data_IF_592700251502
#
_entry.id   IF_592700251502
#
_cell.length_a   1.000
_cell.length_b   1.000
_cell.length_c   1.000
_cell.angle_alpha   90.00
_cell.angle_beta   90.00
_cell.angle_gamma   90.00
#
_symmetry.space_group_name_H-M   'P 1'
#
loop_
_entity.id
_entity.type
_entity.pdbx_description
1 polymer ?
#
# COMPACT_ATOMS: atom_id res chain seq x y z
N UNK A 1 21.35 -37.62 6.72
CA UNK A 1 21.14 -36.70 7.04
C UNK A 1 19.65 -36.96 8.08
N UNK A 2 20.00 -37.07 9.31
CA UNK A 2 18.75 -37.80 9.93
C UNK A 2 17.04 -37.45 9.97
N UNK A 3 16.33 -37.85 9.72
CA UNK A 3 14.54 -37.87 9.02
C UNK A 3 14.20 -36.47 10.15
N UNK A 4 14.64 -36.22 10.95
CA UNK A 4 14.69 -35.21 12.33
C UNK A 4 15.07 -33.87 11.50
N UNK A 5 16.14 -33.98 10.96
CA UNK A 5 17.07 -32.82 10.42
C UNK A 5 15.89 -32.14 9.11
N UNK A 6 15.77 -33.00 8.42
CA UNK A 6 14.97 -32.93 7.03
C UNK A 6 13.71 -32.73 7.22
N UNK A 7 12.67 -32.71 8.54
CA UNK A 7 11.77 -32.62 8.74
C UNK A 7 12.02 -31.12 8.91
N UNK A 8 12.48 -30.67 9.86
CA UNK A 8 12.84 -29.06 10.30
C UNK A 8 13.25 -28.32 9.35
N UNK A 9 14.24 -29.02 8.39
CA UNK A 9 14.33 -28.18 7.00
C UNK A 9 13.49 -27.63 6.62
N UNK A 10 12.56 -28.91 6.01
CA UNK A 10 11.15 -28.79 5.40
C UNK A 10 10.19 -27.74 5.86
N UNK A 11 9.89 -27.84 7.12
CA UNK A 11 9.18 -26.72 8.03
C UNK A 11 9.42 -25.22 8.14
N UNK A 12 10.91 -24.83 7.97
CA UNK A 12 11.98 -23.74 8.42
C UNK A 12 11.22 -23.37 7.10
N UNK A 13 11.19 -23.82 5.58
CA UNK A 13 11.55 -23.05 4.83
C UNK A 13 10.07 -23.67 3.82
N UNK A 14 9.62 -24.19 3.86
CA UNK A 14 7.93 -24.78 3.48
C UNK A 14 7.75 -23.61 2.69
N UNK A 15 7.34 -22.58 2.79
CA UNK A 15 6.55 -21.45 2.26
C UNK A 15 8.04 -20.88 0.89
N UNK A 16 9.22 -21.21 1.03
CA UNK A 16 10.03 -20.71 -0.04
C UNK A 16 9.99 -22.16 -1.19
N UNK A 17 10.04 -22.99 -0.22
CA UNK A 17 9.89 -24.33 -1.29
C UNK A 17 8.50 -24.01 -2.35
N UNK A 18 7.45 -23.85 -1.62
CA UNK A 18 5.91 -23.90 -2.04
C UNK A 18 6.28 -22.57 -3.68
N UNK A 19 6.88 -21.31 -2.74
CA UNK A 19 6.78 -20.54 -3.94
C UNK A 19 7.81 -20.81 -4.91
N UNK A 20 9.21 -21.36 -5.01
CA UNK A 20 9.76 -22.21 -5.68
C UNK A 20 9.46 -22.95 -6.58
N UNK A 21 8.67 -23.85 -6.24
CA UNK A 21 7.49 -24.97 -6.43
C UNK A 21 6.85 -24.17 -7.71
N UNK A 22 5.65 -23.07 -7.02
CA UNK A 22 4.86 -22.35 -7.80
C UNK A 22 5.61 -21.67 -9.76
N UNK A 23 6.54 -21.38 -8.67
CA UNK A 23 7.48 -20.11 -10.06
C UNK A 23 7.99 -21.58 -11.02
N UNK A 24 8.28 -22.33 -10.58
CA UNK A 24 8.85 -24.11 -11.68
C UNK A 24 8.18 -23.94 -12.57
N UNK A 25 6.53 -24.72 -11.36
CA UNK A 25 5.24 -24.69 -12.52
C UNK A 25 4.82 -23.54 -13.29
N UNK A 26 4.75 -22.72 -13.11
CA UNK A 26 3.98 -21.66 -14.56
C UNK A 26 5.30 -21.27 -14.94
N UNK A 27 6.89 -20.85 -14.93
CA UNK A 27 7.47 -21.08 -15.95
C UNK A 27 7.31 -22.07 -17.20
N UNK A 28 7.25 -23.54 -16.64
CA UNK A 28 6.49 -24.65 -17.47
C UNK A 28 5.74 -24.74 -18.27
N UNK A 29 4.15 -23.74 -17.54
CA UNK A 29 2.94 -23.85 -18.14
C UNK A 29 2.97 -22.61 -18.75
N UNK A 30 3.81 -21.43 -18.43
CA UNK A 30 3.57 -20.27 -19.65
C UNK A 30 4.89 -19.30 -20.10
N UNK A 31 4.80 -19.87 -21.31
CA UNK A 31 6.31 -19.21 -22.03
C UNK A 31 6.18 -17.22 -21.78
N UNK A 32 5.35 -16.93 -21.12
CA UNK A 32 5.11 -15.51 -21.17
C UNK A 32 5.19 -15.00 -19.36
N UNK A 33 5.58 -16.00 -18.34
CA UNK A 33 5.81 -15.32 -17.06
C UNK A 33 6.75 -15.03 -16.66
N UNK A 34 8.04 -15.46 -16.81
CA UNK A 34 9.55 -14.98 -16.91
C UNK A 34 9.70 -13.95 -17.74
N UNK A 35 9.21 -13.38 -18.24
CA UNK A 35 9.35 -12.04 -19.63
C UNK A 35 9.27 -11.18 -18.73
N UNK A 36 10.32 -10.24 -19.27
CA UNK A 36 10.88 -8.57 -18.66
C UNK A 36 9.55 -7.90 -18.73
N UNK A 37 8.73 -8.38 -19.68
CA UNK A 37 6.78 -7.66 -19.66
C UNK A 37 6.09 -7.84 -18.61
N UNK A 38 6.03 -9.16 -18.36
CA UNK A 38 5.05 -9.35 -17.26
C UNK A 38 5.97 -9.33 -15.94
N UNK A 39 6.71 -9.50 -15.58
CA UNK A 39 7.64 -9.06 -14.12
C UNK A 39 7.36 -7.36 -13.92
N UNK A 40 7.86 -6.68 -15.10
CA UNK A 40 7.67 -5.11 -15.23
C UNK A 40 5.85 -5.08 -14.80
N UNK A 41 4.93 -5.69 -15.15
CA UNK A 41 3.33 -5.79 -14.98
C UNK A 41 3.04 -5.95 -13.65
N UNK A 42 3.74 -7.16 -13.13
CA UNK A 42 3.56 -7.76 -11.72
C UNK A 42 3.89 -6.43 -10.94
N UNK A 43 5.23 -6.19 -11.06
CA UNK A 43 5.76 -4.65 -10.22
C UNK A 43 4.99 -3.64 -10.47
N UNK A 44 4.16 -3.38 -11.51
CA UNK A 44 3.08 -2.24 -11.61
C UNK A 44 1.93 -2.71 -10.89
N UNK A 45 1.36 -3.86 -11.17
CA UNK A 45 0.24 -3.81 -10.02
C UNK A 45 0.35 -3.76 -9.05
N UNK A 46 1.60 -4.30 -8.40
CA UNK A 46 1.82 -4.23 -6.90
C UNK A 46 2.16 -2.89 -6.09
N UNK A 47 2.78 -2.28 -7.65
CA UNK A 47 3.49 -1.07 -6.54
C UNK A 47 2.48 -0.11 -5.75
N UNK A 48 1.12 -0.15 -5.76
CA UNK A 48 0.04 0.76 -5.01
C UNK A 48 0.37 -0.10 -3.68
N UNK A 49 -0.04 -1.58 -3.66
CA UNK A 49 0.10 -1.97 -2.47
C UNK A 49 1.44 -2.23 -1.49
N UNK A 50 2.22 -2.82 -2.29
CA UNK A 50 3.95 -2.35 -1.81
C UNK A 50 3.99 -0.96 -0.88
N UNK A 51 3.48 0.13 -1.53
CA UNK A 51 3.09 1.82 -1.10
C UNK A 51 2.45 1.68 0.41
N UNK A 52 1.51 1.36 0.72
CA UNK A 52 0.63 0.95 1.40
C UNK A 52 0.99 -0.31 2.61
N UNK A 53 1.51 -1.16 2.26
CA UNK A 53 2.70 -2.25 3.02
C UNK A 53 3.90 -1.15 3.66
N UNK A 54 4.88 -0.94 3.25
CA UNK A 54 5.51 0.64 3.68
C UNK A 54 5.29 1.20 4.27
N UNK A 55 3.67 1.91 3.90
CA UNK A 55 3.63 2.78 5.36
C UNK A 55 2.64 2.52 6.65
N UNK A 56 1.98 1.02 6.58
CA UNK A 56 1.77 0.29 7.53
C UNK A 56 2.94 -0.14 8.73
N UNK A 57 3.90 -0.21 7.87
CA UNK A 57 5.16 0.01 8.75
C UNK A 57 5.74 1.01 9.73
N UNK A 58 4.84 2.01 9.50
CA UNK A 58 5.07 3.14 10.57
C UNK A 58 3.94 3.00 11.55
N UNK A 59 2.94 2.57 11.32
CA UNK A 59 2.02 2.01 12.04
C UNK A 59 1.99 1.24 13.24
N UNK A 60 2.47 -0.06 13.17
CA UNK A 60 3.09 -1.35 13.65
C UNK A 60 4.06 -1.36 14.21
N UNK A 61 5.00 -0.27 13.77
CA UNK A 61 6.45 -0.14 14.53
C UNK A 61 5.90 1.05 16.17
N UNK A 62 4.94 1.41 15.87
CA UNK A 62 4.78 2.37 17.37
C UNK A 62 3.59 1.31 17.77
N UNK A 63 3.25 0.17 17.45
CA UNK A 63 2.21 -0.82 18.03
C UNK A 63 0.56 -0.63 17.65
N UNK A 64 0.60 0.31 16.84
CA UNK A 64 -0.26 0.29 16.06
C UNK A 64 -1.39 -0.41 15.17
N UNK A 65 -2.91 -0.62 15.01
CA UNK A 65 -3.06 -1.32 14.07
C UNK A 65 -3.94 -0.38 13.43
N UNK A 66 -4.14 -0.63 11.84
CA UNK A 66 -4.96 0.36 10.84
C UNK A 66 -5.59 -0.23 9.67
N UNK A 67 -6.84 -0.68 10.01
CA UNK A 67 -7.44 -1.68 9.36
C UNK A 67 -8.07 -0.79 7.96
N UNK A 68 -8.26 0.65 7.94
CA UNK A 68 -8.43 1.50 7.14
C UNK A 68 -7.72 1.81 5.97
N UNK A 69 -6.86 1.47 5.81
CA UNK A 69 -5.42 1.86 5.02
C UNK A 69 -6.33 1.47 3.42
N UNK A 70 -6.82 -0.09 3.41
CA UNK A 70 -7.26 0.18 1.86
C UNK A 70 -8.87 1.01 1.79
N UNK A 71 -9.51 1.21 2.92
CA UNK A 71 -10.48 2.25 2.76
C UNK A 71 -10.01 3.66 2.37
N UNK A 72 -9.08 4.17 2.95
CA UNK A 72 -8.29 5.07 2.44
C UNK A 72 -7.77 5.55 1.04
N UNK A 73 -7.02 4.52 0.84
CA UNK A 73 -7.16 4.35 -0.74
C UNK A 73 -7.67 4.22 -1.86
N UNK A 74 -9.28 3.47 -1.31
CA UNK A 74 -10.15 3.59 -2.04
C UNK A 74 -10.89 4.84 -2.23
N UNK A 75 -10.86 5.62 -0.93
CA UNK A 75 -11.31 6.86 -1.02
C UNK A 75 -10.56 7.96 -1.97
N UNK A 76 -9.82 7.91 -2.06
CA UNK A 76 -8.25 8.54 -2.51
C UNK A 76 -8.48 8.45 -4.35
N UNK A 77 -8.78 6.93 -4.35
CA UNK A 77 -8.74 6.49 -6.12
C UNK A 77 -10.02 7.34 -6.35
N UNK A 78 -11.12 7.17 -5.96
CA UNK A 78 -12.60 7.56 -6.46
C UNK A 78 -12.74 8.82 -6.39
N UNK A 79 -12.61 9.68 -5.63
CA UNK A 79 -12.14 11.20 -5.85
C UNK A 79 -11.19 11.80 -6.41
N UNK A 80 -10.08 10.99 -6.86
CA UNK A 80 -9.10 11.41 -7.82
C UNK A 80 -9.89 11.13 -8.95
N UNK A 81 -10.00 10.17 -8.90
CA UNK A 81 -10.72 9.43 -10.62
C UNK A 81 -12.31 10.46 -10.81
N UNK A 82 -12.96 11.01 -10.06
CA UNK A 82 -13.82 11.55 -10.33
C UNK A 82 -13.35 13.02 -10.32
N UNK A 83 -12.60 13.60 -9.87
CA UNK A 83 -12.41 15.06 -9.63
C UNK A 83 -11.38 15.31 -11.34
N UNK A 84 -10.69 13.97 -11.60
CA UNK A 84 -10.33 13.91 -12.88
C UNK A 84 -10.86 13.62 -13.91
N UNK A 85 -12.27 13.31 -13.99
CA UNK A 85 -13.26 13.15 -14.99
C UNK A 85 -14.55 14.26 -14.87
N UNK A 86 -14.43 15.06 -13.84
CA UNK A 86 -15.35 16.28 -13.84
C UNK A 86 -15.28 17.55 -13.89
N UNK A 87 -13.47 17.99 -13.09
CA UNK A 87 -13.18 18.94 -12.90
C UNK A 87 -11.90 19.47 -13.67
N UNK A 88 -10.73 18.54 -13.59
CA UNK A 88 -9.08 18.71 -14.29
C UNK A 88 -8.72 17.74 -13.36
N UNK A 89 -7.78 17.05 -14.87
CA UNK A 89 -7.16 15.61 -14.41
C UNK A 89 -5.89 16.23 -13.74
N UNK A 90 -5.20 16.97 -13.24
CA UNK A 90 -4.19 17.64 -12.55
C UNK A 90 -4.58 17.56 -11.10
N UNK A 91 -5.73 18.18 -10.94
CA UNK A 91 -6.40 18.64 -9.34
C UNK A 91 -7.23 17.05 -8.89
N UNK A 92 -7.20 16.17 -9.92
CA UNK A 92 -6.83 14.78 -9.28
C UNK A 92 -6.07 13.99 -8.63
N UNK A 93 -4.87 14.28 -9.42
CA UNK A 93 -3.61 13.78 -8.93
C UNK A 93 -3.10 13.95 -7.74
N UNK A 94 -3.29 15.42 -8.05
CA UNK A 94 -2.95 16.55 -6.63
C UNK A 94 -3.47 16.35 -5.13
N UNK A 95 -4.87 16.40 -5.48
CA UNK A 95 -5.55 16.23 -4.33
C UNK A 95 -6.12 14.67 -3.34
N UNK A 96 -5.45 14.19 -4.43
CA UNK A 96 -5.63 12.00 -3.80
C UNK A 96 -4.95 12.01 -2.36
N UNK A 97 -4.22 12.82 -2.20
CA UNK A 97 -2.82 12.60 -1.71
C UNK A 97 -3.10 13.23 -0.13
N UNK A 98 -3.82 14.42 -0.40
CA UNK A 98 -4.51 15.23 0.58
C UNK A 98 -5.73 14.42 1.14
N UNK A 99 -6.25 13.73 -0.05
CA UNK A 99 -7.45 13.09 1.04
C UNK A 99 -7.04 11.65 2.04
N UNK A 100 -5.98 11.65 1.50
CA UNK A 100 -5.37 9.89 2.46
C UNK A 100 -4.86 10.91 3.68
N UNK A 101 -4.58 11.89 3.58
CA UNK A 101 -3.61 12.55 4.91
C UNK A 101 -5.21 12.73 5.57
N UNK A 102 -6.30 13.51 5.09
CA UNK A 102 -7.16 14.03 5.88
C UNK A 102 -7.74 12.76 6.90
N UNK A 103 -8.25 12.05 5.76
CA UNK A 103 -8.56 10.63 6.27
C UNK A 103 -7.54 10.14 7.93
N UNK A 104 -6.64 9.91 7.00
CA UNK A 104 -5.65 9.19 8.22
C UNK A 104 -5.23 10.32 8.98
N UNK A 105 -5.55 12.24 9.22
CA UNK A 105 -5.35 12.63 10.30
C UNK A 105 -6.22 12.24 11.39
N UNK A 106 -8.06 12.28 10.46
CA UNK A 106 -8.86 12.12 11.44
C UNK A 106 -8.76 10.54 12.40
N UNK A 107 -8.64 9.61 11.55
CA UNK A 107 -7.85 8.18 12.73
C UNK A 107 -7.19 8.67 13.59
N UNK A 108 -6.07 9.50 13.37
CA UNK A 108 -4.92 9.84 14.45
C UNK A 108 -5.70 10.27 16.02
N UNK A 109 -6.78 11.38 15.31
CA UNK A 109 -7.49 12.55 16.64
C UNK A 109 -8.06 11.58 16.83
N UNK A 110 -9.22 10.38 16.62
CA UNK A 110 -9.60 9.17 17.50
C UNK A 110 -8.89 8.48 17.91
N UNK A 111 -7.67 8.01 17.86
CA UNK A 111 -6.95 7.14 18.46
C UNK A 111 -6.30 8.04 19.53
N UNK A 112 -5.64 9.02 19.65
CA UNK A 112 -5.09 9.82 20.42
C UNK A 112 -5.76 10.63 21.41
N UNK A 113 -6.92 11.62 20.80
CA UNK A 113 -7.42 12.92 21.45
C UNK A 113 -8.68 11.91 22.31
N UNK A 114 -9.57 10.80 21.71
CA UNK A 114 -11.07 10.35 22.05
C UNK A 114 -10.44 8.99 22.76
N UNK A 115 -9.13 8.42 22.43
CA UNK A 115 -8.39 7.45 22.96
C UNK A 115 -9.36 6.18 22.82
N UNK A 116 -9.38 6.04 21.70
CA UNK A 116 -10.34 5.03 21.05
C UNK A 116 -9.29 4.04 20.79
N UNK A 117 -9.06 2.58 20.88
CA UNK A 117 -8.04 1.65 20.80
C UNK A 117 -8.15 2.12 19.20
N UNK A 118 -7.06 1.37 18.75
CA UNK A 118 -6.50 1.31 16.76
C UNK A 118 -7.24 0.64 16.44
N UNK A 119 -7.90 -1.00 16.98
CA UNK A 119 -8.43 -1.88 15.53
C UNK A 119 -9.85 -1.17 15.89
N UNK A 120 -10.48 -0.53 17.07
CA UNK A 120 -11.79 -0.38 16.76
C UNK A 120 -11.73 0.97 16.17
N UNK A 121 -11.27 1.77 16.20
CA UNK A 121 -11.44 3.17 15.63
C UNK A 121 -10.76 2.99 14.04
N UNK A 122 -10.48 2.18 13.36
CA UNK A 122 -9.77 1.70 12.48
C UNK A 122 -10.69 1.31 11.49
N UNK A 123 -11.51 -0.10 12.28
CA UNK A 123 -11.96 -0.66 11.67
C UNK A 123 -13.78 -0.33 11.29
N UNK A 124 -13.88 1.14 11.68
CA UNK A 124 -15.21 1.88 12.25
C UNK A 124 -15.08 2.71 11.40
N UNK A 125 -13.57 3.47 10.99
CA UNK A 125 -13.85 4.46 9.67
C UNK A 125 -13.41 3.90 8.49
N UNK A 126 -12.70 2.71 8.63
CA UNK A 126 -12.63 1.42 7.52
C UNK A 126 -14.20 1.67 6.88
N UNK A 127 -15.42 1.13 7.89
CA UNK A 127 -16.77 1.10 7.28
C UNK A 127 -17.05 1.95 6.78
N UNK A 128 -16.77 3.26 7.11
CA UNK A 128 -17.67 4.99 7.05
C UNK A 128 -16.81 5.40 5.54
N UNK A 129 -15.50 4.72 5.87
CA UNK A 129 -14.90 5.67 4.07
C UNK A 129 -14.77 5.26 2.92
N UNK A 130 -15.45 3.85 3.12
CA UNK A 130 -15.83 2.27 1.69
C UNK A 130 -17.46 3.04 1.71
N UNK A 131 -18.21 3.07 2.35
CA UNK A 131 -19.55 4.00 2.02
C UNK A 131 -19.45 5.46 1.69
N UNK A 132 -18.77 6.48 2.11
CA UNK A 132 -18.83 7.80 1.53
C UNK A 132 -18.03 7.70 -0.13
N UNK A 133 -17.02 6.21 0.04
CA UNK A 133 -16.45 6.13 -1.82
C UNK A 133 -17.29 5.58 -2.55
N UNK A 134 -18.28 4.54 -2.19
CA UNK A 134 -19.06 3.92 -2.75
C UNK A 134 -20.33 5.19 -3.09
N UNK A 135 -21.38 5.83 -2.01
CA UNK A 135 -21.77 7.48 -2.57
C UNK A 135 -20.98 8.13 -3.97
N UNK A 136 -19.90 8.29 -3.55
CA UNK A 136 -19.47 9.35 -4.60
C UNK A 136 -19.30 9.04 -5.81
N UNK A 137 -19.20 7.52 -5.87
CA UNK A 137 -18.80 6.90 -6.99
C UNK A 137 -20.69 6.51 -7.74
N UNK A 138 -22.05 6.43 -6.92
CA UNK A 138 -22.40 5.99 -7.43
C UNK A 138 -22.95 4.49 -7.71
N UNK A 139 -21.59 3.85 -6.60
CA UNK A 139 -21.43 2.02 -6.82
C UNK A 139 -21.29 1.67 -7.97
N UNK A 140 -20.47 3.14 -8.89
CA UNK A 140 -20.05 2.36 -10.47
C UNK A 140 -18.69 2.91 -10.54
N UNK A 141 -17.80 2.05 -11.89
CA UNK A 141 -16.76 1.96 -11.82
C UNK A 141 -16.43 3.57 -12.81
N UNK A 142 -15.85 4.52 -11.81
CA UNK A 142 -14.71 5.89 -12.64
C UNK A 142 -13.94 5.61 -13.34
N UNK A 143 -13.70 5.54 -14.64
CA UNK A 143 -12.80 4.60 -15.78
C UNK A 143 -12.50 6.34 -16.47
N UNK A 144 -11.38 7.17 -15.58
CA UNK A 144 -10.24 8.17 -16.16
C UNK A 144 -9.36 7.77 -17.15
N UNK A 145 -10.00 7.90 -18.64
CA UNK A 145 -8.73 7.33 -19.58
C UNK A 145 -8.39 8.57 -20.11
N UNK A 146 -7.83 9.00 -19.28
CA UNK A 146 -7.28 10.26 -19.36
C UNK A 146 -5.40 10.44 -19.69
N UNK A 147 -4.93 10.93 -20.64
CA UNK A 147 -3.48 10.61 -20.75
C UNK A 147 -2.67 11.12 -19.77
N UNK A 148 -3.11 12.40 -19.26
CA UNK A 148 -2.59 13.11 -17.89
C UNK A 148 -2.74 11.72 -16.86
N UNK A 149 -3.72 11.99 -16.50
CA UNK A 149 -4.22 11.31 -15.14
C UNK A 149 -3.56 9.97 -15.33
N UNK A 150 -3.51 9.11 -16.46
CA UNK A 150 -3.35 7.90 -16.04
C UNK A 150 -1.26 7.65 -16.44
N UNK A 151 -0.83 8.87 -16.83
CA UNK A 151 0.76 8.98 -16.94
C UNK A 151 1.46 8.47 -15.50
N UNK A 152 1.06 8.42 -14.29
CA UNK A 152 1.91 8.25 -13.06
C UNK A 152 1.57 6.60 -12.66
N UNK A 153 0.23 6.29 -13.50
CA UNK A 153 0.06 4.68 -13.38
C UNK A 153 0.62 3.49 -14.47
N UNK A 154 0.79 4.50 -16.00
CA UNK A 154 0.53 3.64 -17.12
C UNK A 154 1.80 4.19 -18.03
N UNK A 155 2.26 5.21 -17.32
CA UNK A 155 3.69 5.67 -18.26
C UNK A 155 4.91 5.09 -17.56
N UNK A 156 5.43 5.34 -18.68
CA UNK A 156 7.07 4.74 -18.39
C UNK A 156 8.09 5.52 -18.58
N UNK A 157 9.24 5.26 -17.76
CA UNK A 157 10.04 6.14 -17.61
C UNK A 157 11.28 5.06 -17.89
N UNK A 158 12.26 5.22 -18.50
CA UNK A 158 13.40 4.34 -19.38
C UNK A 158 13.13 2.72 -19.05
N UNK A 159 12.00 2.86 -19.68
CA UNK A 159 11.35 1.09 -19.67
C UNK A 159 10.44 1.19 -18.62
N UNK A 160 10.79 1.38 -17.21
CA UNK A 160 9.81 0.61 -16.14
C UNK A 160 8.64 1.70 -15.89
N UNK A 161 7.99 1.27 -15.61
CA UNK A 161 6.08 2.09 -15.43
C UNK A 161 6.60 2.99 -14.28
N UNK A 162 6.09 4.38 -14.08
CA UNK A 162 6.33 5.30 -13.05
C UNK A 162 5.74 5.38 -11.78
N UNK A 163 4.64 4.36 -11.29
CA UNK A 163 4.08 3.77 -10.38
C UNK A 163 5.45 2.75 -9.49
N UNK A 164 6.35 2.37 -10.40
CA UNK A 164 7.31 1.40 -9.86
C UNK A 164 8.38 2.47 -9.48
N UNK A 165 8.95 3.62 -10.06
CA UNK A 165 9.55 4.68 -9.77
C UNK A 165 8.92 5.34 -8.46
N UNK A 166 7.77 5.79 -8.13
CA UNK A 166 7.27 6.13 -7.16
C UNK A 166 6.81 4.91 -5.77
N UNK A 167 6.89 4.23 -5.98
CA UNK A 167 7.19 2.72 -5.43
C UNK A 167 8.86 3.08 -4.51
N UNK A 168 9.71 2.96 -5.66
CA UNK A 168 11.12 2.93 -4.74
C UNK A 168 11.38 4.13 -4.70
N UNK A 169 11.31 5.43 -4.70
CA UNK A 169 11.80 6.24 -4.24
C UNK A 169 10.46 6.62 -2.62
N UNK A 170 9.32 5.97 -2.41
CA UNK A 170 8.07 6.21 -1.07
C UNK A 170 9.28 5.42 -0.44
N UNK A 171 9.49 3.80 -0.77
CA UNK A 171 10.28 2.91 0.59
C UNK A 171 11.56 3.49 0.98
N UNK A 172 12.59 4.28 -0.21
CA UNK A 172 14.12 4.94 0.11
C UNK A 172 13.57 6.47 1.11
N UNK A 173 12.93 7.37 0.75
CA UNK A 173 12.39 8.04 1.61
C UNK A 173 11.77 7.97 3.18
N UNK A 174 11.05 6.82 3.20
CA UNK A 174 10.56 6.02 4.33
C UNK A 174 11.25 5.40 5.08
N UNK A 175 12.45 4.56 4.14
CA UNK A 175 14.05 4.00 5.04
C UNK A 175 15.02 5.25 5.70
N UNK A 176 15.14 6.32 5.29
CA UNK A 176 15.56 7.74 5.50
C UNK A 176 14.98 8.05 6.74
N UNK A 177 13.89 8.54 6.24
CA UNK A 177 13.15 8.88 7.89
C UNK A 177 12.96 7.72 8.96
N UNK A 178 12.99 6.56 8.71
CA UNK A 178 12.76 5.27 9.88
C UNK A 178 14.28 5.49 10.35
N UNK A 179 15.53 5.12 9.84
CA UNK A 179 16.92 4.75 10.08
C UNK A 179 17.49 5.91 10.32
N UNK A 180 17.31 7.62 9.78
CA UNK A 180 18.43 8.39 10.11
C UNK A 180 17.93 9.81 10.72
N UNK A 181 15.93 9.82 10.98
CA UNK A 181 15.63 10.96 11.40
C UNK A 181 15.04 11.11 12.93
N UNK A 182 15.38 11.59 13.58
CA UNK A 182 14.97 11.82 15.16
C UNK A 182 13.46 11.33 15.13
N UNK A 183 12.67 11.31 13.93
CA UNK A 183 11.48 11.02 13.58
C UNK A 183 11.01 9.43 13.77
N UNK A 184 11.82 9.49 13.47
CA UNK A 184 12.28 7.29 12.98
C UNK A 184 12.62 6.75 14.76
N UNK A 185 13.90 7.50 15.32
CA UNK A 185 14.00 7.56 17.03
C UNK A 185 12.40 7.06 18.13
N UNK A 186 11.98 8.56 17.65
CA UNK A 186 10.72 8.06 18.75
C UNK A 186 9.28 7.46 18.24
N UNK A 187 9.20 7.13 16.80
CA UNK A 187 8.73 5.62 16.47
C UNK A 187 8.84 4.73 16.75
N UNK A 188 9.83 4.33 16.88
CA UNK A 188 10.95 2.97 18.27
C UNK A 188 11.18 2.82 18.94
N UNK A 189 10.87 4.26 19.48
CA UNK A 189 10.97 4.26 21.31
C UNK A 189 9.95 4.10 21.71
N UNK A 190 8.17 4.92 20.84
CA UNK A 190 6.88 4.78 21.32
C UNK A 190 6.37 3.05 21.03
N UNK A 191 7.04 2.67 20.31
CA UNK A 191 6.99 1.07 19.84
C UNK A 191 7.11 -0.05 20.90
N UNK A 192 8.25 0.36 21.56
CA UNK A 192 9.05 -0.49 22.45
C UNK A 192 8.70 -0.31 23.96
N UNK A 193 7.75 1.18 24.23
CA UNK A 193 7.41 1.27 25.33
C UNK A 193 6.64 2.59 25.48
N UNK A 194 5.24 1.96 25.53
CA UNK A 194 4.63 3.37 25.43
C UNK A 194 4.83 5.00 26.67
N UNK A 195 4.79 4.19 27.89
CA UNK A 195 5.45 4.80 28.75
C UNK A 195 7.08 5.70 29.10
N UNK A 196 7.67 5.48 27.86
CA UNK A 196 8.60 6.04 27.81
C UNK A 196 8.87 7.25 26.49
#
# INVERSE_FOLDING_TARGET
>A
MTRAKTLHFLQNYAVLILIALLVVALTLLSDSFLTGRNLLNILNQNAPLAIMAAAMTLVISVGGFDLSVGAIFAMGSVTSAWLAVNVDPYLGLLLAPFVGLALGYANGLAITVLRVHSFLATIATALIFKGIAVAVSDGRLISARIDDFTWLGRGKFLGVFNSVWVMVLFALVLTFLLTRTTFGRRVFAVGGNEEA
#
